data_IF_083330115172
#
_entry.id   IF_083330115172
#
_cell.length_a   1.000
_cell.length_b   1.000
_cell.length_c   1.000
_cell.angle_alpha   90.00
_cell.angle_beta   90.00
_cell.angle_gamma   90.00
#
_symmetry.space_group_name_H-M   'P 1'
#
loop_
_entity.id
_entity.type
_entity.pdbx_description
1 polymer ?
#
# COMPACT_ATOMS: atom_id res chain seq x y z
N UNK A 1 55.96 -14.32 32.97
CA UNK A 1 54.11 -14.63 32.94
C UNK A 1 53.79 -13.46 32.76
N UNK A 2 53.16 -13.32 31.63
CA UNK A 2 52.69 -11.96 30.94
C UNK A 2 51.18 -12.38 30.60
N UNK A 3 50.26 -12.54 30.76
CA UNK A 3 48.86 -13.20 30.22
C UNK A 3 48.45 -12.07 29.39
N UNK A 4 48.63 -12.66 28.53
CA UNK A 4 47.85 -12.07 26.82
C UNK A 4 46.61 -12.12 27.54
N UNK A 5 45.76 -10.83 27.14
CA UNK A 5 43.98 -10.56 27.72
C UNK A 5 43.96 -10.80 26.23
N UNK A 6 43.02 -11.56 25.76
CA UNK A 6 42.23 -11.69 24.26
C UNK A 6 41.62 -10.28 24.05
N UNK A 7 41.77 -9.69 22.87
CA UNK A 7 41.32 -8.70 22.26
C UNK A 7 39.53 -9.04 22.46
N UNK A 8 38.55 -8.22 23.45
CA UNK A 8 37.56 -8.34 22.96
C UNK A 8 37.25 -7.51 22.01
N UNK A 9 36.80 -8.28 21.05
CA UNK A 9 35.94 -7.80 19.07
C UNK A 9 34.61 -7.85 19.98
N UNK A 10 34.44 -6.42 19.99
CA UNK A 10 32.96 -5.78 20.12
C UNK A 10 32.62 -6.18 18.82
N UNK A 11 32.18 -6.61 17.98
CA UNK A 11 31.42 -7.00 17.18
C UNK A 11 29.74 -5.73 16.99
N UNK A 12 29.93 -4.89 17.84
CA UNK A 12 28.96 -4.08 17.64
C UNK A 12 28.40 -3.36 16.18
N UNK A 13 28.02 -4.32 15.90
CA UNK A 13 27.57 -3.95 14.37
C UNK A 13 26.25 -3.55 14.31
N UNK A 14 25.33 -3.11 15.11
CA UNK A 14 23.86 -3.22 15.31
C UNK A 14 23.98 -2.03 14.81
N UNK A 15 23.85 -1.82 13.23
CA UNK A 15 23.23 -1.40 12.03
C UNK A 15 22.16 -1.76 11.73
N UNK A 16 21.31 -2.18 12.05
CA UNK A 16 20.03 -2.73 11.93
C UNK A 16 19.21 -0.97 12.19
N UNK A 17 18.12 -0.72 11.27
CA UNK A 17 17.20 0.22 11.52
C UNK A 17 17.56 1.74 10.93
N UNK A 18 18.66 2.01 10.58
CA UNK A 18 18.89 3.30 9.85
C UNK A 18 19.37 3.84 8.70
N UNK A 19 19.50 2.81 7.46
CA UNK A 19 20.01 2.69 6.11
C UNK A 19 19.26 2.41 4.87
N UNK A 20 17.97 2.67 5.00
CA UNK A 20 16.42 2.63 4.02
C UNK A 20 16.17 3.79 4.33
N UNK A 21 15.83 4.68 3.50
CA UNK A 21 15.69 6.02 3.62
C UNK A 21 14.25 6.72 4.67
N UNK A 22 14.38 7.23 5.67
CA UNK A 22 13.13 8.27 6.38
C UNK A 22 12.32 8.88 5.67
N UNK A 23 12.48 8.83 3.93
CA UNK A 23 12.14 9.74 3.12
C UNK A 23 10.95 9.11 2.31
N UNK A 24 10.65 7.48 2.62
CA UNK A 24 9.24 6.83 2.47
C UNK A 24 9.15 6.05 3.15
N UNK A 25 9.10 6.62 4.02
CA UNK A 25 7.48 6.37 4.91
C UNK A 25 6.36 7.55 4.90
N UNK A 26 6.34 6.64 3.46
CA UNK A 26 5.15 8.05 2.83
C UNK A 26 4.02 7.19 3.53
N UNK A 27 2.93 8.23 3.46
CA UNK A 27 2.06 7.94 3.80
C UNK A 27 1.18 7.19 4.22
N UNK A 28 0.62 6.11 5.61
CA UNK A 28 -0.11 4.83 5.62
C UNK A 28 -0.85 4.60 4.93
N UNK A 29 -1.24 4.80 3.78
CA UNK A 29 -2.20 4.78 2.61
C UNK A 29 -2.11 3.27 2.15
N UNK A 30 -3.00 2.54 1.45
CA UNK A 30 -3.51 2.07 0.84
C UNK A 30 -2.29 1.89 -0.70
N UNK A 31 -2.55 2.87 -1.09
CA UNK A 31 -1.49 3.40 -2.53
C UNK A 31 -0.32 2.76 -1.93
N UNK A 32 0.17 3.09 -0.98
CA UNK A 32 1.77 2.71 -0.95
C UNK A 32 1.95 1.39 -0.95
N UNK A 33 0.94 0.63 -0.15
CA UNK A 33 0.90 -1.13 0.34
C UNK A 33 0.79 -1.64 -0.86
N UNK A 34 0.15 -0.52 -1.94
CA UNK A 34 -0.47 -1.74 -3.77
C UNK A 34 1.41 -1.52 -4.47
N UNK A 35 1.92 0.09 -4.40
CA UNK A 35 3.26 0.53 -4.49
C UNK A 35 4.52 -0.45 -4.07
N UNK A 36 4.27 -0.93 -3.22
CA UNK A 36 5.55 -1.78 -2.39
C UNK A 36 5.53 -3.01 -2.31
N UNK A 37 4.44 -3.60 -2.66
CA UNK A 37 3.90 -4.92 -2.80
C UNK A 37 4.95 -5.54 -3.81
N UNK A 38 5.81 -6.99 -3.46
CA UNK A 38 6.45 -7.26 -4.32
C UNK A 38 6.02 -7.98 -5.61
N UNK A 39 6.81 -7.60 -6.96
CA UNK A 39 6.20 -9.08 -7.89
C UNK A 39 5.98 -10.35 -7.86
N UNK A 40 4.96 -10.84 -8.50
CA UNK A 40 4.97 -12.35 -8.19
C UNK A 40 6.14 -13.12 -8.24
N UNK A 41 6.50 -12.55 -9.86
CA UNK A 41 8.29 -13.01 -10.43
C UNK A 41 8.95 -13.07 -9.55
N UNK A 42 9.32 -11.87 -8.54
CA UNK A 42 10.45 -11.81 -7.74
C UNK A 42 10.05 -12.97 -6.30
N UNK A 43 8.86 -13.27 -5.53
CA UNK A 43 8.62 -13.88 -4.49
C UNK A 43 8.99 -15.41 -5.61
N UNK A 44 8.64 -15.87 -6.35
CA UNK A 44 9.20 -16.78 -7.12
C UNK A 44 10.33 -17.58 -7.48
N UNK A 45 11.11 -16.43 -7.63
CA UNK A 45 12.12 -16.34 -7.89
C UNK A 45 12.59 -16.56 -6.53
N UNK A 46 12.57 -16.05 -5.20
CA UNK A 46 13.30 -15.95 -3.72
C UNK A 46 13.08 -17.52 -3.68
N UNK A 47 11.36 -18.04 -3.77
CA UNK A 47 10.92 -19.45 -3.38
C UNK A 47 11.96 -20.38 -4.05
N UNK A 48 12.19 -20.37 -5.21
CA UNK A 48 12.79 -21.41 -5.94
C UNK A 48 14.37 -21.49 -5.52
N UNK A 49 14.90 -19.95 -5.45
CA UNK A 49 16.41 -19.81 -4.82
C UNK A 49 15.77 -20.68 -3.54
N UNK A 50 15.66 -20.55 -2.51
CA UNK A 50 15.09 -21.43 -1.09
C UNK A 50 14.82 -22.89 -1.60
N UNK A 51 14.68 -23.22 -2.32
CA UNK A 51 14.43 -25.06 -2.55
C UNK A 51 12.76 -24.99 -2.47
N UNK A 52 11.79 -23.60 -2.30
CA UNK A 52 10.67 -24.36 -1.95
C UNK A 52 9.78 -23.85 -3.26
N UNK A 53 8.57 -24.53 -3.15
CA UNK A 53 7.52 -24.38 -4.53
C UNK A 53 6.53 -23.02 -4.08
N UNK A 54 6.63 -21.82 -5.13
CA UNK A 54 5.30 -21.25 -5.18
C UNK A 54 4.20 -21.79 -5.78
N UNK A 55 3.06 -21.65 -5.17
CA UNK A 55 1.54 -22.17 -6.09
C UNK A 55 0.78 -21.24 -5.92
N UNK A 56 0.40 -20.08 -5.43
CA UNK A 56 -0.74 -19.31 -5.22
C UNK A 56 -0.25 -18.12 -6.59
N UNK A 57 -2.10 -17.48 -7.17
CA UNK A 57 -1.73 -16.54 -7.85
C UNK A 57 -2.33 -15.38 -6.86
N UNK A 58 -1.61 -14.04 -7.24
CA UNK A 58 -1.86 -13.12 -6.91
C UNK A 58 -3.58 -12.67 -7.15
N UNK A 59 -4.42 -12.85 -8.03
CA UNK A 59 -5.93 -12.89 -8.03
C UNK A 59 -6.65 -13.46 -7.27
N UNK A 60 -5.95 -14.97 -6.88
CA UNK A 60 -7.03 -15.77 -6.22
C UNK A 60 -7.05 -14.80 -4.69
N UNK A 61 -5.49 -14.19 -3.86
CA UNK A 61 -5.31 -13.70 -2.85
C UNK A 61 -6.38 -12.48 -2.88
N UNK A 62 -6.68 -11.75 -3.91
CA UNK A 62 -7.61 -10.50 -3.80
C UNK A 62 -8.94 -10.56 -3.96
N UNK A 63 -9.49 -12.17 -4.95
CA UNK A 63 -10.92 -12.52 -4.65
C UNK A 63 -11.23 -13.20 -3.59
N UNK A 64 -10.04 -13.57 -2.56
CA UNK A 64 -10.42 -14.08 -1.42
C UNK A 64 -11.09 -13.17 -0.11
N UNK A 65 -10.01 -11.90 -0.46
CA UNK A 65 -10.01 -10.34 0.04
C UNK A 65 -11.24 -10.32 0.29
N UNK A 66 -11.81 -10.14 -1.63
CA UNK A 66 -12.71 -9.01 -1.55
C UNK A 66 -13.84 -9.79 -1.35
N UNK A 67 -13.64 -11.10 -1.52
CA UNK A 67 -14.80 -11.90 -0.91
C UNK A 67 -15.42 -12.30 0.72
N UNK A 68 -14.55 -11.83 1.52
CA UNK A 68 -14.61 -11.40 2.87
C UNK A 68 -15.20 -9.92 3.28
N UNK A 69 -14.57 -8.98 2.51
CA UNK A 69 -15.44 -7.76 2.42
C UNK A 69 -16.32 -7.87 2.05
N UNK A 70 -16.84 -8.19 0.91
CA UNK A 70 -18.43 -8.36 0.47
C UNK A 70 -19.64 -9.18 1.69
N UNK A 71 -18.88 -10.37 2.22
CA UNK A 71 -19.31 -11.18 3.34
C UNK A 71 -20.17 -10.25 4.27
N UNK A 72 -18.72 -8.82 4.63
CA UNK A 72 -19.14 -8.37 5.89
C UNK A 72 -19.85 -7.26 5.73
N UNK A 73 -19.85 -6.80 4.84
CA UNK A 73 -20.93 -6.16 3.77
C UNK A 73 -22.31 -5.83 3.90
N UNK A 74 -22.26 -7.11 3.54
CA UNK A 74 -23.64 -7.40 3.51
C UNK A 74 -24.71 -8.33 4.82
N UNK A 75 -23.67 -7.71 5.85
CA UNK A 75 -24.50 -7.91 7.16
C UNK A 75 -24.40 -6.52 8.14
N UNK A 76 -23.64 -5.64 7.64
CA UNK A 76 -23.70 -4.45 7.95
C UNK A 76 -25.05 -3.47 7.49
N UNK A 77 -25.11 -2.64 8.48
CA UNK A 77 -25.75 -1.56 8.43
C UNK A 77 -25.42 -0.51 8.01
N UNK A 78 -25.41 -0.15 6.70
CA UNK A 78 -24.61 1.69 6.09
C UNK A 78 -25.63 2.72 6.78
N UNK A 79 -26.70 2.39 6.97
CA UNK A 79 -27.18 4.00 7.15
C UNK A 79 -27.04 4.76 8.69
N UNK A 80 -25.37 4.05 9.49
CA UNK A 80 -25.42 4.82 10.61
C UNK A 80 -24.36 5.87 9.76
N UNK A 81 -24.22 5.94 8.53
CA UNK A 81 -22.81 7.16 8.12
C UNK A 81 -23.71 8.10 7.84
N UNK A 82 -23.66 9.19 7.69
CA UNK A 82 -23.88 10.75 7.41
C UNK A 82 -23.51 10.44 5.95
N UNK A 83 -22.89 10.43 5.31
CA UNK A 83 -22.48 10.25 4.04
C UNK A 83 -21.42 9.28 3.38
N UNK A 84 -20.94 9.57 2.03
CA UNK A 84 -19.92 8.39 1.86
C UNK A 84 -18.92 8.98 2.27
N UNK A 85 -18.23 9.78 2.11
CA UNK A 85 -16.81 9.98 3.08
C UNK A 85 -16.57 9.33 4.55
N UNK A 86 -17.18 9.68 5.09
CA UNK A 86 -17.54 8.49 6.61
C UNK A 86 -17.35 7.32 6.44
N UNK A 87 -18.43 6.54 5.34
CA UNK A 87 -17.85 5.05 5.26
C UNK A 87 -16.38 5.01 4.54
N UNK A 88 -15.63 5.86 3.62
CA UNK A 88 -14.34 5.78 2.97
C UNK A 88 -13.72 5.65 4.26
N UNK A 89 -13.46 6.60 5.05
CA UNK A 89 -12.79 6.77 5.96
C UNK A 89 -12.44 5.56 7.06
N UNK A 90 -13.99 5.20 7.53
CA UNK A 90 -14.30 3.99 8.34
C UNK A 90 -13.52 2.79 7.57
N UNK A 91 -13.83 2.37 6.39
CA UNK A 91 -12.94 1.08 5.44
C UNK A 91 -11.68 1.43 5.46
N UNK A 92 -11.19 2.99 5.47
CA UNK A 92 -9.81 3.03 5.89
C UNK A 92 -9.16 2.44 6.98
N UNK A 93 -9.71 2.95 7.96
CA UNK A 93 -9.33 2.28 9.20
C UNK A 93 -9.57 0.62 9.61
N UNK A 94 -10.70 0.50 8.66
CA UNK A 94 -10.62 -1.03 8.68
C UNK A 94 -9.46 -1.87 8.46
N UNK A 95 -8.36 -1.00 7.38
CA UNK A 95 -7.58 -1.84 6.85
C UNK A 95 -6.09 -1.20 7.50
N UNK A 96 -5.83 -0.52 8.22
CA UNK A 96 -4.90 0.52 8.81
C UNK A 96 -4.30 -0.55 9.62
N UNK A 97 -4.96 -1.84 10.32
CA UNK A 97 -4.07 -2.46 11.36
C UNK A 97 -3.18 -3.88 10.32
N UNK A 98 -4.27 -3.81 8.94
CA UNK A 98 -3.24 -4.58 7.98
C UNK A 98 -2.26 -4.16 7.12
N UNK A 99 -2.33 -2.49 6.89
CA UNK A 99 -1.53 -2.08 6.47
C UNK A 99 -0.36 -1.80 6.95
N UNK A 100 -0.15 -1.48 8.63
CA UNK A 100 0.47 -1.39 9.63
C UNK A 100 1.32 -2.75 9.93
N UNK A 101 0.88 -3.58 9.74
CA UNK A 101 1.43 -5.10 9.89
C UNK A 101 2.16 -5.48 8.33
N UNK A 102 1.70 -5.19 7.21
CA UNK A 102 2.46 -4.85 5.96
C UNK A 102 3.00 -4.18 5.85
N UNK A 103 3.50 -2.84 6.23
CA UNK A 103 4.91 -2.18 6.31
C UNK A 103 6.14 -2.68 7.44
N UNK A 104 5.61 -3.49 8.42
CA UNK A 104 5.97 -4.02 9.28
C UNK A 104 7.12 -5.25 8.45
N UNK A 105 6.34 -5.88 7.93
CA UNK A 105 6.53 -6.87 7.08
C UNK A 105 7.41 -6.93 6.58
N UNK A 106 7.44 -5.86 5.69
CA UNK A 106 7.99 -5.15 4.38
C UNK A 106 9.46 -4.88 4.94
N UNK A 107 9.75 -4.51 6.06
CA UNK A 107 11.02 -4.10 6.70
C UNK A 107 11.80 -4.87 6.64
N UNK A 108 11.04 -5.89 7.68
CA UNK A 108 12.00 -7.16 8.06
C UNK A 108 12.29 -8.02 6.61
N UNK A 109 11.28 -8.07 5.34
CA UNK A 109 11.76 -8.95 4.60
C UNK A 109 12.86 -7.94 3.92
N UNK A 110 12.97 -6.73 3.67
CA UNK A 110 14.36 -5.57 2.93
C UNK A 110 15.64 -5.66 3.84
N UNK A 111 15.14 -6.29 5.28
CA UNK A 111 16.25 -6.74 5.83
C UNK A 111 16.64 -7.68 5.95
N UNK A 112 16.16 -9.25 5.81
CA UNK A 112 16.84 -10.41 5.55
C UNK A 112 17.37 -10.91 4.19
N UNK A 113 16.64 -9.73 3.17
CA UNK A 113 16.88 -9.81 1.72
C UNK A 113 18.41 -9.58 1.50
N UNK A 114 18.77 -8.06 2.40
CA UNK A 114 20.21 -7.63 2.75
C UNK A 114 21.12 -8.39 3.27
N UNK A 115 20.53 -9.33 4.27
CA UNK A 115 21.59 -9.99 5.64
C UNK A 115 21.97 -10.89 4.34
N UNK A 116 21.05 -11.63 3.43
CA UNK A 116 21.22 -13.19 2.38
C UNK A 116 22.21 -12.65 1.60
N UNK A 117 22.20 -11.36 0.57
CA UNK A 117 22.64 -10.85 -0.19
C UNK A 117 24.49 -10.59 1.02
N UNK A 118 24.63 -9.86 1.87
CA UNK A 118 26.00 -9.80 2.26
C UNK A 118 26.96 -11.14 2.58
N UNK A 119 25.57 -12.50 2.77
CA UNK A 119 26.44 -13.44 3.72
C UNK A 119 26.73 -14.19 2.05
N UNK A 120 26.18 -14.17 1.04
CA UNK A 120 26.08 -14.28 -0.43
C UNK A 120 27.27 -13.67 -1.31
N UNK A 121 27.68 -12.37 -0.85
CA UNK A 121 28.96 -12.05 -1.77
C UNK A 121 30.08 -11.71 -0.91
N UNK A 122 30.29 -12.33 0.41
CA UNK A 122 31.25 -12.93 1.50
C UNK A 122 31.63 -14.23 1.57
N UNK A 123 30.59 -15.16 0.82
CA UNK A 123 30.90 -16.57 1.20
C UNK A 123 31.21 -17.21 -0.45
N UNK A 124 31.30 -18.53 -0.90
CA UNK A 124 31.34 -19.06 -1.28
C UNK A 124 30.39 -20.07 -1.63
N UNK A 125 29.98 -20.94 -2.81
CA UNK A 125 28.75 -21.47 -2.94
C UNK A 125 29.02 -22.76 -1.72
N UNK A 126 30.21 -23.39 -1.83
CA UNK A 126 30.38 -24.51 -1.27
C UNK A 126 30.10 -24.50 0.30
N UNK A 127 30.35 -23.51 0.84
CA UNK A 127 30.57 -22.76 1.87
C UNK A 127 28.77 -22.72 2.25
N UNK A 128 28.65 -21.86 1.45
CA UNK A 128 26.75 -22.07 2.04
C UNK A 128 25.68 -23.20 1.52
N UNK A 129 26.13 -24.13 0.52
CA UNK A 129 25.47 -25.18 0.57
C UNK A 129 25.82 -26.52 1.79
N UNK A 130 27.24 -26.24 2.62
CA UNK A 130 27.30 -26.82 3.81
C UNK A 130 26.89 -26.29 4.83
N UNK A 131 26.09 -25.00 5.10
CA UNK A 131 25.89 -24.10 5.94
C UNK A 131 24.38 -24.20 5.88
N UNK A 132 23.47 -24.66 7.33
CA UNK A 132 22.48 -25.45 7.47
C UNK A 132 21.64 -24.45 8.35
N UNK A 133 22.30 -23.00 8.62
CA UNK A 133 21.99 -21.64 8.94
C UNK A 133 21.43 -20.92 7.99
N UNK A 134 22.61 -21.14 7.27
CA UNK A 134 22.15 -19.89 5.69
C UNK A 134 21.05 -20.35 4.81
N UNK A 135 20.56 -21.52 5.05
CA UNK A 135 19.87 -22.48 3.99
C UNK A 135 18.60 -22.00 5.16
N UNK A 136 18.39 -22.18 6.62
CA UNK A 136 17.60 -21.93 7.35
C UNK A 136 17.12 -20.14 7.25
N UNK A 137 17.82 -19.46 7.39
CA UNK A 137 17.78 -18.20 6.72
C UNK A 137 16.83 -17.86 5.90
N UNK A 138 17.58 -18.51 4.36
CA UNK A 138 16.62 -18.26 2.93
C UNK A 138 15.68 -18.56 2.78
N UNK A 139 15.22 -19.80 3.60
CA UNK A 139 13.81 -20.45 4.01
C UNK A 139 12.90 -19.42 4.09
N UNK A 140 13.17 -19.05 5.68
CA UNK A 140 12.50 -17.84 6.24
C UNK A 140 12.58 -16.55 6.02
N UNK A 141 13.73 -15.89 5.30
CA UNK A 141 13.32 -14.91 4.23
C UNK A 141 12.81 -15.31 2.98
N UNK A 142 12.88 -16.05 2.04
CA UNK A 142 11.68 -16.16 1.27
C UNK A 142 10.26 -16.36 1.54
N UNK A 143 9.85 -16.87 3.17
CA UNK A 143 8.32 -16.76 3.93
C UNK A 143 8.14 -15.48 3.87
N UNK A 144 9.11 -14.83 4.57
CA UNK A 144 8.48 -13.30 5.12
C UNK A 144 8.02 -12.59 3.82
N UNK A 145 8.76 -12.61 2.69
CA UNK A 145 8.79 -11.93 0.98
C UNK A 145 7.05 -12.52 1.06
N UNK A 146 7.04 -13.61 1.06
CA UNK A 146 5.70 -14.20 0.73
C UNK A 146 4.82 -14.02 1.37
N UNK A 147 4.45 -13.64 2.76
CA UNK A 147 3.39 -12.84 3.90
C UNK A 147 3.49 -11.40 3.31
N UNK A 148 4.74 -10.79 3.20
CA UNK A 148 4.60 -9.18 2.47
C UNK A 148 3.69 -9.25 1.23
N UNK A 149 3.92 -10.14 0.45
CA UNK A 149 3.35 -10.37 -0.74
C UNK A 149 1.62 -10.57 -1.16
N UNK A 150 1.64 -11.69 -0.31
CA UNK A 150 0.37 -12.09 0.10
C UNK A 150 -0.56 -10.81 0.79
N UNK A 151 -0.25 -10.20 2.00
CA UNK A 151 -0.55 -9.11 2.66
C UNK A 151 -0.94 -8.28 1.93
N UNK A 152 0.16 -7.60 0.83
CA UNK A 152 -0.14 -6.70 0.19
C UNK A 152 -1.25 -6.72 -1.12
N UNK A 153 -1.75 -7.89 -1.84
CA UNK A 153 -2.43 -8.07 -2.64
C UNK A 153 -3.66 -8.49 -1.94
N UNK A 154 -3.52 -9.11 -0.86
CA UNK A 154 -4.61 -9.16 -0.09
C UNK A 154 -5.68 -7.40 0.68
N UNK A 155 -4.71 -6.60 0.72
CA UNK A 155 -5.40 -5.33 1.07
C UNK A 155 -5.39 -4.12 -0.29
N UNK A 156 -5.05 -5.09 -1.16
CA UNK A 156 -5.31 -4.73 -2.59
C UNK A 156 -6.73 -4.88 -3.44
N UNK A 157 -7.09 -5.98 -2.36
CA UNK A 157 -8.46 -6.78 -2.95
C UNK A 157 -9.63 -7.01 -2.40
N UNK A 158 -9.16 -5.99 -1.31
CA UNK A 158 -10.23 -6.01 -0.12
C UNK A 158 -10.26 -4.46 -0.38
N UNK A 159 -9.67 -3.26 -0.95
CA UNK A 159 -9.80 -2.34 -1.05
C UNK A 159 -10.89 -2.06 -2.28
N UNK A 160 -10.05 -2.99 -3.25
CA UNK A 160 -11.16 -2.98 -4.73
C UNK A 160 -12.76 -3.46 -4.18
N UNK A 161 -13.22 -4.16 -3.38
CA UNK A 161 -13.83 -4.70 -3.06
C UNK A 161 -14.94 -3.55 -2.26
N UNK A 162 -14.48 -2.36 -1.22
CA UNK A 162 -15.18 -1.65 -0.67
C UNK A 162 -15.42 -0.51 -1.55
N UNK A 163 -14.53 -0.37 -3.27
CA UNK A 163 -14.87 0.70 -3.80
C UNK A 163 -16.61 -0.02 -4.54
N UNK A 164 -16.62 -1.36 -4.47
CA UNK A 164 -18.11 -1.45 -4.92
C UNK A 164 -18.99 -1.44 -4.15
N UNK A 165 -18.71 -1.05 -2.44
CA UNK A 165 -19.58 -0.95 -0.99
C UNK A 165 -19.84 0.72 -1.23
N UNK A 166 -18.96 1.06 -1.68
CA UNK A 166 -19.30 3.05 -1.66
C UNK A 166 -20.19 3.30 -3.19
N UNK A 167 -19.72 2.33 -4.10
CA UNK A 167 -21.10 2.63 -5.45
C UNK A 167 -22.25 2.17 -4.99
N UNK A 168 -22.61 1.18 -4.12
CA UNK A 168 -23.85 0.52 -3.91
C UNK A 168 -24.75 1.80 -2.47
N UNK A 169 -23.97 2.35 -1.85
CA UNK A 169 -23.85 3.35 -0.97
C UNK A 169 -24.54 4.33 -1.50
N UNK A 170 -23.94 5.30 -2.30
CA UNK A 170 -24.16 6.11 -3.34
C UNK A 170 -25.61 5.89 -4.31
N UNK A 171 -25.98 4.64 -4.78
CA UNK A 171 -27.18 4.76 -5.10
C UNK A 171 -28.33 4.61 -4.27
N UNK A 172 -27.84 3.93 -3.02
CA UNK A 172 -29.11 3.52 -1.81
C UNK A 172 -29.23 4.88 -1.25
N UNK A 173 -28.50 5.57 -0.78
CA UNK A 173 -28.51 6.77 0.00
C UNK A 173 -28.12 8.58 -1.13
N UNK A 174 -28.67 8.39 -2.39
CA UNK A 174 -28.35 9.63 -2.96
C UNK A 174 -28.20 11.04 -2.31
N UNK A 175 -26.94 11.39 -2.64
CA UNK A 175 -26.83 12.83 -1.70
C UNK A 175 -28.02 13.73 -2.06
N UNK A 176 -28.74 14.41 -1.28
CA UNK A 176 -30.33 15.16 -1.53
C UNK A 176 -29.63 16.21 -2.86
N UNK A 177 -30.35 16.15 -3.65
CA UNK A 177 -30.29 16.79 -5.11
C UNK A 177 -29.86 18.43 -4.54
N UNK A 178 -28.36 18.65 -4.56
CA UNK A 178 -27.88 20.27 -4.47
C UNK A 178 -29.61 21.05 -4.75
N UNK A 179 -30.07 21.40 -3.58
CA UNK A 179 -31.20 22.14 -3.57
C UNK A 179 -30.73 23.12 -4.90
N UNK A 180 -31.94 23.61 -5.59
CA UNK A 180 -31.19 24.77 -6.74
C UNK A 180 -31.45 25.71 -5.87
N UNK A 181 -30.47 26.21 -5.01
CA UNK A 181 -31.01 27.49 -4.94
C UNK A 181 -31.77 28.06 -5.82
N UNK A 182 -32.79 28.31 -5.61
CA UNK A 182 -33.78 29.52 -6.12
C UNK A 182 -33.22 30.48 -6.95
N UNK A 183 -32.19 30.97 -7.85
CA UNK A 183 -31.39 31.88 -8.23
C UNK A 183 -32.54 33.27 -8.36
N UNK A 184 -32.67 33.62 -7.37
CA UNK A 184 -33.30 35.17 -7.23
C UNK A 184 -32.37 35.95 -6.98
N UNK A 185 -31.49 36.22 -7.99
CA UNK A 185 -30.29 36.93 -8.62
C UNK A 185 -30.74 37.36 -10.39
N UNK A 186 -32.07 37.31 -10.20
CA UNK A 186 -32.82 37.68 -11.45
C UNK A 186 -32.30 39.45 -11.56
N UNK A 187 -32.64 40.28 -10.12
CA UNK A 187 -32.04 41.80 -10.03
C UNK A 187 -30.78 42.03 -10.50
N UNK A 188 -29.67 41.39 -9.86
CA UNK A 188 -28.29 41.41 -9.78
C UNK A 188 -27.73 40.94 -11.66
N UNK A 189 -28.50 39.95 -12.23
CA UNK A 189 -27.62 39.84 -13.83
C UNK A 189 -28.47 40.89 -14.55
N UNK A 190 -29.08 42.11 -14.11
CA UNK A 190 -29.58 42.85 -15.01
C UNK A 190 -28.56 43.78 -15.14
N UNK A 191 -28.29 44.57 -13.74
CA UNK A 191 -27.10 45.14 -13.42
C UNK A 191 -25.71 44.97 -14.55
N UNK A 192 -25.40 44.06 -14.30
CA UNK A 192 -24.02 43.37 -14.73
C UNK A 192 -24.01 43.36 -16.46
N UNK A 193 -24.98 43.28 -16.89
CA UNK A 193 -25.60 43.21 -18.51
C UNK A 193 -25.31 44.66 -19.25
N UNK A 194 -25.93 45.67 -18.18
CA UNK A 194 -25.69 46.83 -18.54
C UNK A 194 -24.68 48.02 -18.70
N UNK A 195 -23.20 46.98 -17.36
CA UNK A 195 -21.98 47.59 -17.89
C UNK A 195 -20.93 46.78 -18.43
N UNK A 196 -21.09 46.92 -19.31
CA UNK A 196 -20.02 47.01 -20.36
C UNK A 196 -19.45 45.66 -20.36
N UNK A 197 -19.71 44.30 -20.91
CA UNK A 197 -19.04 43.36 -21.63
C UNK A 197 -18.06 44.00 -22.52
N UNK A 198 -17.22 43.98 -23.16
CA UNK A 198 -16.58 44.46 -24.08
C UNK A 198 -16.51 42.78 -24.96
N UNK A 199 -17.80 42.88 -25.57
CA UNK A 199 -17.09 41.59 -26.85
C UNK A 199 -15.45 41.10 -27.16
N UNK A 200 -15.45 40.19 -26.44
CA UNK A 200 -14.20 39.29 -27.50
C UNK A 200 -13.88 39.99 -28.80
N UNK A 201 -15.41 40.00 -29.58
CA UNK A 201 -14.96 40.02 -30.87
C UNK A 201 -14.10 41.64 -31.30
N UNK A 202 -13.75 42.88 -30.45
CA UNK A 202 -13.05 43.32 -30.38
C UNK A 202 -11.53 43.15 -30.14
N UNK A 203 -11.26 42.27 -29.65
CA UNK A 203 -10.15 41.78 -29.68
C UNK A 203 -9.28 40.95 -30.75
N UNK A 204 -10.19 40.55 -31.53
CA UNK A 204 -9.72 39.74 -32.98
C UNK A 204 -9.28 41.07 -33.88
N UNK A 205 -10.07 42.10 -34.02
CA UNK A 205 -9.88 42.95 -35.36
C UNK A 205 -8.31 44.12 -34.92
N UNK A 206 -7.83 43.97 -33.44
CA UNK A 206 -7.12 44.85 -33.32
C UNK A 206 -5.25 44.56 -33.52
N UNK A 207 -5.72 43.11 -34.59
CA UNK A 207 -4.50 42.31 -35.33
C UNK A 207 -4.01 42.53 -35.88
N UNK A 208 -4.70 43.38 -37.42
CA UNK A 208 -4.20 43.69 -38.60
C UNK A 208 -3.83 45.28 -38.57
#
# INVERSE_FOLDING_TARGET
MSADNPIQVDTGLSTSVHRLGREKLAERTIGTVVQLTPDTETVAAAFRAAGLRFSRKAEAVKREAARTVRAEAKSFDFSVFEDCAELQEQARLSLQEAVAAFLKLLAQAEDERFQIEQITQNTTVEQRLGDPAFRARREAAAVILHQVWHGGHWIAGAWEAFAEVFDDYRKTYPAPSPTVASNDTLPARQELIVRKIVSLDAWKSAGR
#
